data_IF_798161563887
#
_entry.id   IF_798161563887
#
_cell.length_a   1.000
_cell.length_b   1.000
_cell.length_c   1.000
_cell.angle_alpha   90.00
_cell.angle_beta   90.00
_cell.angle_gamma   90.00
#
_symmetry.space_group_name_H-M   'P 1'
#
loop_
_entity.id
_entity.type
_entity.pdbx_description
1 polymer ?
#
# COMPACT_ATOMS: atom_id res chain seq x y z
N UNK A 1 -4.44 -10.52 11.65
CA UNK A 1 -3.86 -10.69 10.25
C UNK A 1 -4.00 -9.25 9.19
N UNK A 2 -3.36 -9.21 8.65
CA UNK A 2 -3.28 -8.65 6.79
C UNK A 2 -4.42 -9.12 6.05
N UNK A 3 -4.70 -8.26 5.39
CA UNK A 3 -6.19 -8.56 4.32
C UNK A 3 -5.42 -9.75 3.08
N UNK A 4 -4.36 -9.07 2.77
CA UNK A 4 -3.42 -9.79 1.66
C UNK A 4 -2.37 -11.12 1.81
N UNK A 5 -2.18 -11.67 2.97
CA UNK A 5 -1.51 -12.05 4.05
C UNK A 5 -1.29 -13.74 3.07
N UNK A 6 -2.08 -14.06 3.05
CA UNK A 6 -2.23 -15.41 2.09
C UNK A 6 -1.94 -15.14 0.47
N UNK A 7 -2.53 -14.48 -0.10
CA UNK A 7 -1.96 -14.44 -1.89
C UNK A 7 -0.83 -13.08 -2.21
N UNK A 8 -0.77 -11.89 -1.20
CA UNK A 8 0.69 -10.86 -1.77
C UNK A 8 0.91 -10.00 -0.33
N UNK A 9 1.61 -10.83 0.19
CA UNK A 9 2.52 -10.58 1.44
C UNK A 9 2.99 -9.32 1.76
N UNK A 10 3.91 -8.87 0.57
CA UNK A 10 4.36 -7.75 0.39
C UNK A 10 3.54 -6.60 0.57
N UNK A 11 2.51 -6.68 0.18
CA UNK A 11 1.74 -5.10 -0.30
C UNK A 11 1.51 -4.42 0.93
N UNK A 12 1.88 -5.23 2.13
CA UNK A 12 1.69 -4.18 3.14
C UNK A 12 2.63 -5.11 4.09
N UNK A 13 3.74 -5.31 3.86
CA UNK A 13 5.11 -6.42 4.75
C UNK A 13 5.80 -4.65 5.72
N UNK A 14 5.97 -3.78 4.80
CA UNK A 14 6.61 -2.95 5.41
C UNK A 14 5.78 -1.83 6.76
N UNK A 15 4.78 -2.31 6.48
CA UNK A 15 4.54 -1.60 8.19
C UNK A 15 4.89 -2.43 9.14
N UNK A 16 4.88 -3.48 9.20
CA UNK A 16 5.87 -4.47 10.13
C UNK A 16 4.63 -4.36 11.32
N UNK A 17 3.99 -5.23 11.32
CA UNK A 17 2.78 -5.92 12.08
C UNK A 17 3.04 -5.82 13.62
N UNK A 18 4.06 -6.79 13.55
CA UNK A 18 4.50 -7.32 14.99
C UNK A 18 4.76 -6.53 15.65
N UNK A 19 5.65 -5.44 15.29
CA UNK A 19 5.90 -4.26 16.18
C UNK A 19 4.71 -3.24 16.57
N UNK A 20 4.07 -2.88 15.27
CA UNK A 20 2.77 -2.50 15.99
C UNK A 20 1.78 -3.44 16.60
N UNK A 21 1.92 -4.70 16.60
CA UNK A 21 1.28 -5.52 17.77
C UNK A 21 1.48 -5.48 19.07
N UNK A 22 2.83 -5.44 19.25
CA UNK A 22 3.71 -5.26 20.85
C UNK A 22 3.99 -3.67 21.03
N UNK A 23 3.34 -2.75 20.21
CA UNK A 23 3.10 -1.22 20.80
C UNK A 23 1.71 -1.03 21.76
N UNK A 24 1.87 -1.47 22.41
CA UNK A 24 0.73 -1.11 23.91
C UNK A 24 0.62 0.49 24.07
N UNK A 25 -0.09 1.05 23.34
CA UNK A 25 -0.66 2.11 24.17
C UNK A 25 -2.43 2.41 23.88
N UNK A 26 -2.34 3.01 24.97
CA UNK A 26 -4.02 4.06 24.65
C UNK A 26 -4.17 4.88 23.87
N UNK A 27 -3.03 5.57 23.50
CA UNK A 27 -2.94 7.07 22.99
C UNK A 27 -2.52 7.25 21.55
N UNK A 28 -3.20 7.79 20.68
CA UNK A 28 -2.65 7.86 19.78
C UNK A 28 -1.23 8.43 19.64
N UNK A 29 0.09 8.13 18.67
CA UNK A 29 1.14 8.08 18.83
C UNK A 29 1.56 7.49 17.85
N UNK A 30 2.34 8.13 17.22
CA UNK A 30 3.51 7.68 16.08
C UNK A 30 4.74 6.10 16.35
N UNK A 31 4.66 4.98 16.53
CA UNK A 31 4.83 3.53 16.86
C UNK A 31 6.08 3.60 16.27
N UNK A 32 6.43 3.70 15.14
CA UNK A 32 7.55 3.91 14.04
C UNK A 32 7.90 4.24 13.08
N UNK A 33 8.85 4.51 12.26
CA UNK A 33 9.33 5.02 11.00
C UNK A 33 9.17 3.72 10.36
N UNK A 34 8.65 3.63 9.24
CA UNK A 34 9.25 2.06 7.75
C UNK A 34 10.22 2.75 7.28
N UNK A 35 11.35 1.85 7.68
CA UNK A 35 12.66 1.85 7.64
C UNK A 35 12.99 1.35 6.16
N UNK A 36 12.02 0.27 5.57
CA UNK A 36 12.53 -0.81 4.59
C UNK A 36 10.95 -0.89 3.34
N UNK A 37 10.86 -0.02 2.65
CA UNK A 37 10.43 0.74 1.85
C UNK A 37 10.24 -0.84 0.94
N UNK A 38 9.41 -1.45 0.76
CA UNK A 38 8.88 -2.34 0.01
C UNK A 38 8.19 -2.15 -1.41
N UNK A 39 8.70 -2.64 -2.64
CA UNK A 39 8.48 -2.42 -3.97
C UNK A 39 6.55 -3.20 -3.88
N UNK A 40 6.11 -1.55 -4.26
CA UNK A 40 4.49 -2.65 -4.24
C UNK A 40 3.89 -2.11 -3.15
N UNK A 41 4.63 -1.42 -1.79
CA UNK A 41 3.73 -1.37 -0.70
C UNK A 41 2.64 -0.69 -0.77
N UNK A 42 1.15 -0.91 0.19
CA UNK A 42 0.04 -0.74 -0.38
C UNK A 42 -0.52 0.02 0.72
N UNK A 43 0.17 0.62 1.92
CA UNK A 43 -0.68 0.74 3.11
C UNK A 43 -2.39 1.60 2.86
N UNK A 44 -3.00 1.50 3.76
CA UNK A 44 -3.96 2.85 4.36
C UNK A 44 -3.00 3.85 4.96
N UNK A 45 -3.26 5.28 4.77
CA UNK A 45 -2.64 6.32 4.77
C UNK A 45 -2.96 7.28 4.95
N UNK A 46 -3.07 8.55 6.10
CA UNK A 46 -3.49 9.76 5.99
C UNK A 46 -2.15 10.96 5.53
N UNK A 47 -2.28 11.85 4.15
CA UNK A 47 -1.14 12.81 4.01
C UNK A 47 -2.10 14.17 4.19
N UNK A 48 -1.00 14.99 4.05
CA UNK A 48 -1.01 16.60 3.67
C UNK A 48 -1.96 16.29 2.12
N UNK A 49 -2.37 17.65 1.76
CA UNK A 49 -2.74 17.69 0.21
C UNK A 49 -1.64 18.17 -0.95
N UNK A 50 -0.43 18.01 -0.44
CA UNK A 50 0.75 18.30 -1.02
C UNK A 50 1.76 17.12 -1.62
N UNK A 51 1.03 15.92 -1.37
CA UNK A 51 1.82 15.21 -1.40
C UNK A 51 1.28 15.23 -3.42
N UNK A 52 2.36 13.87 -3.51
CA UNK A 52 1.42 13.45 -5.45
C UNK A 52 0.49 13.25 -5.53
N UNK A 53 -0.58 13.74 -6.64
CA UNK A 53 -1.98 13.44 -6.48
C UNK A 53 -2.04 11.87 -7.41
N UNK A 54 -3.24 11.03 -6.79
CA UNK A 54 -3.58 9.76 -8.17
C UNK A 54 -2.68 9.62 -9.29
N UNK A 55 -2.37 9.00 -10.07
CA UNK A 55 -2.01 8.79 -11.44
C UNK A 55 -3.45 8.41 -12.22
N UNK A 56 -3.91 9.28 -12.90
CA UNK A 56 -6.00 9.10 -13.17
C UNK A 56 -5.27 7.92 -14.54
N UNK A 57 -4.48 7.57 -15.25
CA UNK A 57 -3.88 6.72 -16.07
C UNK A 57 -4.18 4.73 -15.55
N UNK A 58 -3.81 5.04 -13.78
CA UNK A 58 -4.39 3.58 -13.52
C UNK A 58 -5.88 3.85 -13.44
N UNK A 59 -6.59 3.01 -13.94
CA UNK A 59 -8.26 2.54 -13.36
C UNK A 59 -8.67 0.85 -13.34
N UNK A 60 -9.42 1.37 -12.19
CA UNK A 60 -10.36 0.04 -11.87
C UNK A 60 -9.19 -0.91 -11.00
N UNK A 61 -9.03 -2.12 -11.43
CA UNK A 61 -8.50 -2.87 -10.20
C UNK A 61 -6.87 -2.65 -10.56
N UNK A 62 -6.39 -2.83 -9.51
CA UNK A 62 -4.50 -2.74 -9.16
C UNK A 62 -3.73 -1.45 -9.49
N UNK A 63 -2.64 -1.13 -9.21
CA UNK A 63 -2.00 -0.50 -9.17
C UNK A 63 -2.31 1.37 -8.88
N UNK A 64 -3.41 1.07 -8.51
CA UNK A 64 -4.04 2.57 -8.08
C UNK A 64 -3.34 3.43 -6.78
N UNK A 65 -3.10 2.52 -5.74
CA UNK A 65 -2.77 3.02 -4.61
C UNK A 65 -1.05 3.13 -4.68
N UNK A 66 -0.56 2.15 -5.19
CA UNK A 66 0.66 1.27 -4.78
C UNK A 66 1.60 2.18 -5.60
N UNK A 67 1.14 2.68 -6.72
CA UNK A 67 1.54 4.06 -7.26
C UNK A 67 1.79 5.65 -7.03
N UNK A 68 1.03 5.70 -6.20
CA UNK A 68 1.16 7.13 -5.36
C UNK A 68 2.19 6.88 -4.64
N UNK A 69 1.87 5.86 -3.99
CA UNK A 69 3.07 5.60 -2.57
C UNK A 69 4.32 5.47 -2.86
N UNK A 70 4.53 4.63 -4.10
CA UNK A 70 6.12 4.51 -4.68
C UNK A 70 6.07 6.30 -5.10
N UNK A 71 5.94 6.70 -5.72
CA UNK A 71 5.65 8.30 -6.28
C UNK A 71 6.23 9.33 -5.02
N UNK A 72 5.32 8.90 -3.71
CA UNK A 72 5.85 9.44 -2.12
C UNK A 72 7.42 9.15 -2.06
N UNK A 73 7.24 8.09 -2.28
CA UNK A 73 9.03 7.67 -1.72
C UNK A 73 10.06 7.91 -2.52
N UNK A 74 9.64 7.78 -3.71
CA UNK A 74 10.57 8.90 -4.89
C UNK A 74 10.80 10.31 -4.69
N UNK A 75 10.07 11.05 -4.25
CA UNK A 75 10.25 12.38 -4.15
C UNK A 75 10.43 12.29 -2.75
N UNK A 76 10.79 11.38 -1.88
CA UNK A 76 11.83 11.70 -0.16
C UNK A 76 10.38 11.33 0.81
N UNK A 77 9.44 11.62 0.17
CA UNK A 77 8.53 11.51 1.96
C UNK A 77 8.99 10.32 2.75
N UNK A 78 8.75 10.37 3.97
CA UNK A 78 8.94 9.27 4.96
C UNK A 78 7.85 8.66 5.45
N UNK A 79 7.47 7.37 5.48
CA UNK A 79 6.38 6.90 6.43
C UNK A 79 6.25 6.39 7.51
N UNK A 80 5.13 6.52 8.19
CA UNK A 80 5.16 6.35 9.61
C UNK A 80 4.38 5.76 10.16
N UNK A 81 4.17 4.57 11.00
CA UNK A 81 3.11 3.73 11.55
C UNK A 81 2.96 4.16 12.81
N UNK A 82 1.17 4.45 12.88
CA UNK A 82 0.18 4.82 13.66
C UNK A 82 0.22 3.88 14.89
N UNK A 83 0.09 4.10 16.03
CA UNK A 83 -0.15 2.97 17.10
C UNK A 83 -1.32 3.73 18.00
N UNK A 84 -2.79 3.13 18.41
CA UNK A 84 -3.22 1.96 17.90
C UNK A 84 -4.54 2.05 16.95
N UNK A 85 -3.82 2.62 15.97
CA UNK A 85 -4.94 3.03 14.83
C UNK A 85 -5.02 1.94 14.08
N UNK A 86 -5.95 1.53 13.40
CA UNK A 86 -6.23 0.23 12.86
C UNK A 86 -7.59 0.50 11.71
N UNK A 87 -7.49 -0.09 10.62
CA UNK A 87 -8.67 -0.35 9.44
C UNK A 87 -9.29 -2.38 9.47
N UNK A 88 -10.51 -2.42 9.69
CA UNK A 88 -11.08 -4.16 9.66
C UNK A 88 -11.44 -3.68 8.33
N UNK A 89 -11.28 -4.85 7.60
CA UNK A 89 -11.86 -5.46 6.49
C UNK A 89 -13.07 -6.64 6.95
N UNK A 90 -13.80 -6.64 6.43
CA UNK A 90 -14.72 -8.45 6.55
C UNK A 90 -14.21 -9.17 5.06
N UNK A 91 -13.63 -10.37 5.78
CA UNK A 91 -12.85 -11.50 5.32
C UNK A 91 -11.82 -11.21 5.11
N UNK A 92 -10.67 -12.09 3.85
CA UNK A 92 -9.77 -12.10 3.88
C UNK A 92 -9.34 -12.24 1.92
N UNK A 93 -8.23 -11.69 1.91
CA UNK A 93 -8.53 -12.52 0.29
C UNK A 93 -7.86 -13.82 0.11
N UNK A 94 -8.47 -14.43 -0.71
CA UNK A 94 -8.05 -15.58 -1.69
C UNK A 94 -7.70 -15.81 -2.91
N UNK A 95 -7.45 -16.78 -3.35
CA UNK A 95 -6.83 -17.03 -4.67
C UNK A 95 -8.48 -17.50 -5.61
N UNK A 96 -8.84 -17.92 -4.96
CA UNK A 96 -10.47 -18.78 -5.27
C UNK A 96 -11.02 -17.48 -6.00
N UNK A 97 -11.87 -17.65 -6.88
CA UNK A 97 -13.30 -16.85 -7.61
C UNK A 97 -12.93 -15.68 -7.63
N UNK A 98 -11.32 -15.49 -8.13
CA UNK A 98 -10.72 -14.09 -8.77
C UNK A 98 -11.77 -13.65 -10.32
N UNK A 99 -12.92 -13.14 -10.78
CA UNK A 99 -12.81 -12.61 -12.10
C UNK A 99 -12.06 -12.44 -12.93
N UNK A 100 -12.11 -13.22 -13.89
CA UNK A 100 -11.22 -12.88 -15.11
C UNK A 100 -10.68 -11.17 -15.23
N UNK A 101 -12.17 -10.70 -15.34
CA UNK A 101 -11.52 -8.99 -15.18
C UNK A 101 -10.81 -8.24 -14.41
N UNK A 102 -10.40 -8.56 -13.69
CA UNK A 102 -9.35 -8.32 -12.61
C UNK A 102 -8.23 -8.38 -13.17
N UNK A 103 -7.83 -9.87 -13.46
CA UNK A 103 -6.50 -9.94 -13.81
C UNK A 103 -6.19 -9.31 -15.08
N UNK A 104 -7.35 -8.78 -16.19
CA UNK A 104 -6.96 -8.11 -17.47
C UNK A 104 -7.06 -6.70 -16.80
N UNK A 105 -7.68 -6.25 -15.95
CA UNK A 105 -7.34 -4.64 -15.81
C UNK A 105 -6.01 -4.49 -15.33
N UNK A 106 -5.65 -5.27 -13.97
CA UNK A 106 -4.17 -5.58 -13.34
C UNK A 106 -3.13 -5.96 -14.12
N UNK A 107 -3.36 -6.57 -15.21
CA UNK A 107 -2.04 -6.70 -16.59
C UNK A 107 -2.28 -5.77 -17.18
N UNK A 108 -3.32 -4.67 -17.48
CA UNK A 108 -3.12 -3.66 -18.10
C UNK A 108 -2.42 -2.53 -17.29
N UNK A 109 -2.33 -2.41 -15.79
CA UNK A 109 -2.15 -1.48 -15.35
C UNK A 109 -0.97 -1.90 -14.82
N UNK A 110 -0.23 -3.05 -14.96
CA UNK A 110 1.02 -3.28 -14.49
C UNK A 110 1.95 -2.88 -15.96
N UNK A 111 1.54 -2.70 -17.08
CA UNK A 111 2.11 -2.13 -18.40
C UNK A 111 2.37 -0.68 -18.00
N UNK A 112 1.27 -0.05 -17.82
CA UNK A 112 1.51 1.58 -17.43
C UNK A 112 2.37 1.90 -16.57
N UNK A 113 2.39 0.94 -15.48
CA UNK A 113 3.32 0.80 -13.88
C UNK A 113 4.79 0.81 -14.46
N UNK A 114 5.37 0.02 -15.67
CA UNK A 114 6.72 0.24 -16.43
C UNK A 114 7.31 1.05 -17.06
N UNK A 115 6.07 2.17 -17.58
CA UNK A 115 6.14 2.94 -17.88
C UNK A 115 6.91 4.71 -16.94
N UNK A 116 5.55 4.03 -16.18
CA UNK A 116 5.21 5.27 -14.87
C UNK A 116 6.93 5.62 -14.11
N UNK A 117 7.19 4.19 -13.62
CA UNK A 117 8.83 4.15 -12.83
C UNK A 117 9.64 4.97 -13.65
N UNK A 118 9.63 5.14 -14.97
CA UNK A 118 10.39 6.08 -15.37
C UNK A 118 10.41 7.61 -15.67
N UNK A 119 9.37 7.66 -15.16
CA UNK A 119 8.90 9.12 -15.44
C UNK A 119 9.33 9.67 -14.02
N UNK A 120 8.90 9.05 -13.30
CA UNK A 120 9.02 10.00 -11.56
C UNK A 120 10.55 9.70 -10.72
N UNK A 121 11.59 8.37 -11.53
CA UNK A 121 12.62 7.98 -11.18
C UNK A 121 13.54 8.97 -12.02
#
# INVERSE_FOLDING_TARGET
QPFHHKVFIYNQFATNFSRWEDDFSEKVHISHNVTNFEFLYEPFYMAPDTVPLHDERFLGYGFTRNTQVYEMYVAGYQFQVLSPVFTCHWGLQNRKGRPSWREKQNNANRRKFDVFKREVF
#
